data_IF_839958310816
#
_entry.id   IF_839958310816
#
_cell.length_a   1.000
_cell.length_b   1.000
_cell.length_c   1.000
_cell.angle_alpha   90.00
_cell.angle_beta   90.00
_cell.angle_gamma   90.00
#
_symmetry.space_group_name_H-M   'P 1'
#
loop_
_entity.id
_entity.type
_entity.pdbx_description
1 polymer ?
#
# COMPACT_ATOMS: atom_id res chain seq x y z
N UNK A 1 -8.19 -5.06 -11.52
CA UNK A 1 -6.87 -5.23 -10.91
C UNK A 1 -6.24 -6.68 -10.91
N UNK A 2 -4.74 -6.96 -11.11
CA UNK A 2 -4.34 -8.20 -10.86
C UNK A 2 -3.36 -8.55 -9.69
N UNK A 3 -2.85 -9.42 -9.17
CA UNK A 3 -2.04 -9.33 -7.77
C UNK A 3 -1.00 -10.46 -8.20
N UNK A 4 0.09 -10.42 -8.50
CA UNK A 4 1.72 -11.64 -9.28
C UNK A 4 1.53 -11.75 -7.45
N UNK A 5 1.81 -13.04 -7.62
CA UNK A 5 2.74 -13.25 -5.98
C UNK A 5 4.20 -14.48 -6.81
N UNK A 6 5.01 -14.30 -6.15
CA UNK A 6 6.07 -15.03 -6.39
C UNK A 6 6.82 -15.74 -4.85
N UNK A 7 7.11 -16.70 -4.98
CA UNK A 7 8.02 -17.10 -3.45
C UNK A 7 8.85 -18.00 -3.90
N UNK A 8 10.12 -18.31 -3.86
CA UNK A 8 11.22 -18.82 -3.81
C UNK A 8 11.06 -20.44 -2.61
N UNK A 9 11.35 -21.44 -3.16
CA UNK A 9 11.17 -22.60 -2.03
C UNK A 9 12.79 -23.31 -2.24
N UNK A 10 13.19 -22.88 -0.84
CA UNK A 10 14.82 -23.30 -0.47
C UNK A 10 14.88 -24.88 -0.86
N UNK A 11 16.23 -25.46 -1.07
CA UNK A 11 16.34 -27.23 -0.61
C UNK A 11 15.44 -27.35 0.42
N UNK A 12 15.81 -26.94 1.63
CA UNK A 12 15.28 -27.06 2.91
C UNK A 12 13.64 -27.02 3.03
N UNK A 13 13.48 -25.85 2.60
CA UNK A 13 11.80 -25.88 2.53
C UNK A 13 11.01 -27.19 2.14
N UNK A 14 9.95 -26.91 2.70
CA UNK A 14 8.81 -28.23 1.98
C UNK A 14 7.84 -27.19 1.51
N UNK A 15 7.91 -27.39 -0.14
CA UNK A 15 6.99 -26.47 -1.18
C UNK A 15 5.81 -26.76 -0.85
N UNK A 16 4.76 -27.32 -0.30
CA UNK A 16 3.63 -27.59 0.27
C UNK A 16 3.20 -26.62 1.82
N UNK A 17 4.40 -26.50 1.99
CA UNK A 17 3.89 -25.32 3.33
C UNK A 17 4.16 -24.02 2.91
N UNK A 18 5.31 -23.97 1.90
CA UNK A 18 5.57 -22.19 1.02
C UNK A 18 3.52 -21.88 0.41
N UNK A 19 3.37 -23.22 -0.05
CA UNK A 19 2.38 -23.37 -1.05
C UNK A 19 1.06 -22.35 -0.23
N UNK A 20 1.13 -23.36 1.14
CA UNK A 20 -0.05 -22.78 2.41
C UNK A 20 0.35 -21.10 3.10
N UNK A 21 1.47 -20.90 3.29
CA UNK A 21 1.46 -19.78 3.35
C UNK A 21 1.46 -18.52 2.75
N UNK A 22 0.95 -18.94 1.14
CA UNK A 22 0.42 -17.93 0.14
C UNK A 22 -0.71 -18.22 0.38
N UNK A 23 -1.34 -18.92 0.95
CA UNK A 23 -3.05 -19.38 0.42
C UNK A 23 -3.79 -18.86 1.49
N UNK A 24 -3.05 -19.01 3.02
CA UNK A 24 -3.25 -18.23 3.85
C UNK A 24 -3.61 -16.63 3.44
N UNK A 25 -2.57 -15.90 2.91
CA UNK A 25 -2.78 -14.24 2.45
C UNK A 25 -4.02 -14.44 1.34
N UNK A 26 -3.58 -15.32 0.28
CA UNK A 26 -4.58 -15.28 -0.82
C UNK A 26 -4.94 -15.96 -1.57
N UNK A 27 -6.44 -16.47 -0.50
CA UNK A 27 -6.93 -17.78 -1.07
C UNK A 27 -7.32 -18.40 -2.48
N UNK A 28 -7.73 -17.61 -2.82
CA UNK A 28 -7.86 -17.22 -4.39
C UNK A 28 -7.05 -17.59 -5.45
N UNK A 29 -5.61 -17.51 -4.74
CA UNK A 29 -4.40 -17.48 -5.87
C UNK A 29 -4.41 -19.15 -7.08
N UNK A 30 -3.95 -18.54 -7.90
CA UNK A 30 -4.02 -19.88 -9.14
C UNK A 30 -2.49 -20.19 -9.03
N UNK A 31 -1.80 -21.17 -8.39
CA UNK A 31 -0.50 -21.14 -8.14
C UNK A 31 0.24 -22.28 -9.07
N UNK A 32 1.43 -21.61 -9.77
CA UNK A 32 1.93 -23.22 -10.65
C UNK A 32 3.47 -23.27 -9.73
N UNK A 33 3.87 -24.62 -9.71
CA UNK A 33 5.28 -24.38 -8.87
C UNK A 33 5.93 -24.55 -10.50
N UNK A 34 7.30 -23.88 -10.04
CA UNK A 34 8.47 -24.29 -11.40
C UNK A 34 9.45 -24.86 -10.63
N UNK A 35 10.29 -25.74 -11.41
CA UNK A 35 11.28 -26.34 -10.95
C UNK A 35 12.28 -26.07 -12.20
N UNK A 36 13.35 -25.80 -12.07
CA UNK A 36 14.43 -25.39 -13.37
C UNK A 36 15.68 -26.32 -12.89
N UNK A 37 16.38 -26.16 -13.64
CA UNK A 37 17.88 -26.91 -13.74
C UNK A 37 18.63 -26.30 -12.76
N UNK A 38 18.97 -25.87 -11.02
CA UNK A 38 19.89 -25.46 -10.62
C UNK A 38 19.19 -25.17 -9.06
N UNK A 39 18.26 -25.96 -8.88
CA UNK A 39 17.76 -26.54 -7.72
C UNK A 39 16.36 -24.57 -7.14
N UNK A 40 16.48 -24.25 -8.47
CA UNK A 40 15.70 -23.39 -8.53
C UNK A 40 14.01 -23.42 -8.87
N UNK A 41 13.79 -23.53 -7.37
CA UNK A 41 12.05 -24.01 -7.33
C UNK A 41 11.57 -23.14 -6.56
N UNK A 42 10.56 -22.32 -7.23
CA UNK A 42 9.34 -21.75 -6.81
C UNK A 42 8.01 -22.05 -7.22
N UNK A 43 7.15 -20.84 -6.26
CA UNK A 43 5.54 -20.84 -6.71
C UNK A 43 5.13 -19.65 -7.56
N UNK A 44 4.85 -19.37 -8.78
CA UNK A 44 4.26 -18.19 -9.24
C UNK A 44 2.76 -18.63 -9.42
N UNK A 45 2.21 -17.22 -9.32
CA UNK A 45 0.80 -17.49 -9.50
C UNK A 45 0.13 -16.32 -9.55
N UNK A 46 -0.93 -15.91 -9.56
CA UNK A 46 -1.93 -15.18 -9.54
C UNK A 46 -3.40 -14.61 -9.19
N UNK A 47 -3.78 -13.62 -8.84
CA UNK A 47 -5.52 -13.53 -8.10
C UNK A 47 -5.71 -12.00 -8.88
N UNK A 48 -6.77 -12.07 -8.67
CA UNK A 48 -7.67 -10.29 -8.43
C UNK A 48 -8.69 -10.81 -7.53
N UNK A 49 -8.16 -11.60 -6.08
CA UNK A 49 -8.81 -10.89 -5.11
C UNK A 49 -7.71 -10.75 -3.77
N UNK A 50 -7.82 -9.72 -3.04
CA UNK A 50 -7.16 -9.00 -1.88
C UNK A 50 -7.85 -9.40 -0.47
N UNK A 51 -9.18 -9.67 -0.47
CA UNK A 51 -10.07 -9.86 0.53
C UNK A 51 -9.36 -10.20 1.68
N UNK A 52 -9.24 -11.28 2.42
CA UNK A 52 -8.31 -11.88 2.69
C UNK A 52 -6.96 -11.05 3.52
N UNK A 53 -6.04 -10.49 2.70
CA UNK A 53 -5.19 -9.57 2.95
C UNK A 53 -5.82 -8.27 3.60
N UNK A 54 -6.56 -7.80 3.03
CA UNK A 54 -8.00 -6.71 3.68
C UNK A 54 -8.20 -6.95 5.25
N UNK A 55 -8.87 -8.23 5.28
CA UNK A 55 -9.20 -8.87 6.21
C UNK A 55 -7.80 -8.68 7.48
N UNK A 56 -7.12 -9.33 6.78
CA UNK A 56 -6.04 -9.94 8.35
C UNK A 56 -5.26 -8.03 8.23
N UNK A 57 -5.16 -7.03 7.72
CA UNK A 57 -4.92 -5.73 8.03
C UNK A 57 -5.40 -5.41 9.15
N UNK A 58 -6.93 -5.17 8.71
CA UNK A 58 -7.68 -4.78 9.70
C UNK A 58 -7.78 -5.41 11.12
N UNK A 59 -7.81 -7.01 11.25
CA UNK A 59 -7.72 -8.06 12.12
C UNK A 59 -6.98 -7.70 13.34
N UNK A 60 -5.53 -7.10 12.55
CA UNK A 60 -4.43 -6.85 13.69
C UNK A 60 -3.76 -5.75 13.81
N UNK A 61 -4.50 -4.48 13.22
CA UNK A 61 -4.22 -3.08 13.45
C UNK A 61 -3.29 -2.66 12.67
N UNK A 62 -2.80 -3.76 11.51
CA UNK A 62 -1.39 -3.04 10.90
C UNK A 62 -1.83 -1.94 9.59
N UNK A 63 -2.80 -1.17 9.56
CA UNK A 63 -3.49 -0.77 8.35
C UNK A 63 -2.34 0.79 7.81
N UNK A 64 -1.85 1.10 9.39
CA UNK A 64 -0.71 2.37 9.04
C UNK A 64 0.86 1.67 8.37
N UNK A 65 1.30 0.63 8.66
CA UNK A 65 2.09 0.07 8.64
C UNK A 65 1.77 -0.45 6.85
N UNK A 66 1.07 -0.91 6.74
CA UNK A 66 0.30 -1.82 4.81
C UNK A 66 0.43 -0.34 4.09
N UNK A 67 -0.45 0.52 5.01
CA UNK A 67 -0.27 2.24 3.78
C UNK A 67 0.72 2.64 3.50
N UNK A 68 1.95 2.65 4.03
CA UNK A 68 3.71 3.18 4.69
C UNK A 68 4.26 2.24 3.10
N UNK A 69 3.94 1.19 3.73
CA UNK A 69 4.79 -0.19 3.06
C UNK A 69 3.97 -0.25 1.58
N UNK A 70 2.80 0.28 0.85
CA UNK A 70 2.28 0.02 -0.21
C UNK A 70 2.73 1.51 -0.86
N UNK A 71 2.59 2.37 -0.27
CA UNK A 71 3.01 3.56 -1.04
C UNK A 71 4.48 3.37 -1.61
N UNK A 72 5.68 2.98 -0.31
CA UNK A 72 6.69 3.19 -0.44
C UNK A 72 6.64 2.43 -1.99
N UNK A 73 6.32 1.15 -1.51
CA UNK A 73 6.31 -0.18 -3.22
C UNK A 73 5.70 0.52 -4.76
N UNK A 74 5.26 1.71 -4.69
CA UNK A 74 4.15 2.32 -5.68
C UNK A 74 4.85 3.19 -6.49
N UNK A 75 4.53 2.71 -8.35
CA UNK A 75 4.72 3.27 -9.37
C UNK A 75 3.46 3.19 -9.95
N UNK A 76 3.80 3.91 -11.37
CA UNK A 76 2.74 4.67 -12.08
C UNK A 76 1.31 3.38 -11.82
N UNK A 77 1.51 2.45 -12.24
CA UNK A 77 0.17 1.55 -12.43
C UNK A 77 0.43 0.29 -11.68
N UNK A 78 1.60 0.24 -10.69
CA UNK A 78 1.75 -0.97 -9.77
C UNK A 78 1.90 -0.36 -8.31
N UNK A 79 2.02 -1.64 -7.44
CA UNK A 79 2.65 -1.34 -5.75
C UNK A 79 3.53 -3.02 -5.68
N UNK A 80 4.22 -2.91 -5.25
CA UNK A 80 4.96 -3.94 -4.66
C UNK A 80 5.23 -4.26 -3.40
N UNK A 81 5.71 -5.09 -2.90
CA UNK A 81 6.14 -5.48 -1.59
C UNK A 81 6.44 -7.01 -1.15
N UNK A 82 6.88 -7.06 -0.35
CA UNK A 82 7.10 -8.43 0.45
C UNK A 82 6.69 -8.90 1.86
N UNK A 83 5.94 -9.55 1.52
CA UNK A 83 5.71 -10.07 2.99
C UNK A 83 6.67 -12.01 3.73
N UNK A 84 6.82 -11.57 5.31
CA UNK A 84 7.02 -12.46 5.62
C UNK A 84 6.75 -13.70 5.47
N UNK A 85 6.97 -14.90 4.75
CA UNK A 85 6.57 -16.26 4.37
C UNK A 85 6.29 -17.41 5.82
N UNK A 86 7.06 -16.82 6.56
CA UNK A 86 6.59 -17.98 8.14
C UNK A 86 5.78 -17.12 9.05
N UNK A 87 5.60 -15.52 8.90
CA UNK A 87 4.29 -15.29 9.46
C UNK A 87 3.20 -15.87 8.92
N UNK A 88 3.06 -15.44 7.45
CA UNK A 88 1.89 -15.88 6.75
C UNK A 88 2.09 -17.22 6.64
N UNK A 89 2.55 -18.54 7.03
CA UNK A 89 2.48 -19.75 7.85
C UNK A 89 1.50 -20.02 8.42
N UNK A 90 1.71 -19.10 9.28
CA UNK A 90 0.43 -18.83 10.75
C UNK A 90 -0.80 -18.40 10.34
N UNK A 91 -1.04 -18.05 9.10
CA UNK A 91 -1.79 -16.77 9.12
C UNK A 91 -1.36 -15.77 9.64
N UNK A 92 -0.29 -14.91 9.42
CA UNK A 92 -0.45 -13.74 10.30
C UNK A 92 0.07 -12.68 8.63
N UNK A 93 0.13 -11.46 8.70
CA UNK A 93 0.76 -10.57 7.50
C UNK A 93 1.92 -9.52 8.17
N UNK A 94 3.10 -9.83 7.30
CA UNK A 94 4.58 -8.44 8.26
C UNK A 94 5.03 -8.38 7.23
N UNK A 95 5.73 -7.41 7.16
CA UNK A 95 6.44 -6.65 5.67
C UNK A 95 7.92 -6.77 5.86
N UNK A 96 7.85 -7.33 7.06
CA UNK A 96 9.91 -7.52 6.59
C UNK A 96 9.86 -8.94 5.64
N UNK A 97 10.94 -8.94 5.52
CA UNK A 97 11.70 -10.19 4.70
C UNK A 97 12.25 -11.15 5.62
N UNK A 98 12.11 -12.45 5.81
CA UNK A 98 12.83 -13.49 6.30
C UNK A 98 14.31 -13.91 5.53
N UNK A 99 14.51 -14.35 6.12
CA UNK A 99 15.61 -15.32 5.73
C UNK A 99 16.03 -16.25 4.50
N UNK A 100 14.56 -16.09 4.20
CA UNK A 100 14.37 -17.06 3.33
C UNK A 100 13.66 -16.75 2.13
N UNK A 101 13.75 -15.50 2.18
CA UNK A 101 13.29 -14.36 1.23
C UNK A 101 11.90 -14.17 0.95
N UNK A 102 11.01 -14.51 2.10
CA UNK A 102 9.51 -14.01 2.02
C UNK A 102 8.44 -14.34 0.59
N UNK A 103 7.86 -13.81 0.86
CA UNK A 103 6.61 -13.84 -0.71
C UNK A 103 6.62 -12.52 -1.11
N UNK A 104 7.23 -12.76 -2.55
CA UNK A 104 7.00 -11.09 -3.14
C UNK A 104 5.20 -11.29 -3.80
N UNK A 105 4.96 -9.48 -3.62
CA UNK A 105 3.33 -9.73 -3.88
C UNK A 105 3.88 -8.29 -5.18
N UNK A 106 2.90 -8.24 -6.31
CA UNK A 106 2.80 -7.25 -7.23
C UNK A 106 1.55 -6.68 -7.26
N UNK A 107 0.89 -5.81 -7.18
CA UNK A 107 -0.58 -5.11 -7.50
C UNK A 107 -0.13 -4.67 -8.35
N UNK A 108 -0.82 -4.90 -9.78
CA UNK A 108 -0.83 -4.24 -10.79
C UNK A 108 -2.68 -3.50 -11.10
N UNK A 109 -2.79 -2.20 -11.44
CA UNK A 109 -3.98 -1.08 -11.76
C UNK A 109 -4.48 -1.94 -13.39
N UNK A 110 -5.40 -2.28 -13.51
CA UNK A 110 -5.84 -2.14 -14.79
C UNK A 110 -5.59 -1.10 -15.39
N UNK A 111 -6.28 -0.84 -17.32
CA UNK A 111 -5.79 0.21 -17.52
C UNK A 111 -6.75 1.92 -16.95
N UNK A 112 -7.97 1.51 -16.91
CA UNK A 112 -8.80 2.40 -16.20
C UNK A 112 -8.50 2.44 -14.61
N UNK A 113 -7.35 1.98 -13.94
CA UNK A 113 -7.91 1.93 -12.39
C UNK A 113 -6.64 2.97 -12.26
N UNK A 114 -7.00 3.52 -11.14
CA UNK A 114 -5.71 4.28 -10.63
C UNK A 114 -5.05 3.33 -9.40
N UNK A 115 -3.82 2.95 -9.48
CA UNK A 115 -3.31 2.37 -8.52
C UNK A 115 -3.30 3.03 -7.22
N UNK A 116 -3.36 4.16 -6.54
CA UNK A 116 -3.42 4.84 -5.32
C UNK A 116 -4.84 4.87 -4.84
N UNK A 117 -6.20 4.78 -5.71
CA UNK A 117 -7.78 4.14 -5.12
C UNK A 117 -7.56 2.62 -4.84
N UNK A 118 -6.91 1.73 -5.25
CA UNK A 118 -6.55 0.27 -5.22
C UNK A 118 -5.61 0.60 -3.65
N UNK A 119 -4.66 1.12 -3.60
CA UNK A 119 -4.27 1.28 -2.10
C UNK A 119 -4.89 1.83 -0.80
N UNK A 120 -5.57 2.86 -1.44
CA UNK A 120 -6.53 3.54 -0.41
C UNK A 120 -7.73 2.51 0.47
N UNK A 121 -8.31 1.46 -1.15
CA UNK A 121 -9.00 0.33 -0.54
C UNK A 121 -8.46 -0.73 0.33
N UNK A 122 -7.55 -1.00 -0.14
CA UNK A 122 -6.79 -2.12 0.71
C UNK A 122 -5.97 -1.53 2.04
N UNK A 123 -5.79 -0.50 2.26
CA UNK A 123 -5.17 0.02 3.45
C UNK A 123 -5.59 1.41 3.42
N UNK A 124 -6.82 1.81 3.85
CA UNK A 124 -7.11 3.12 4.26
C UNK A 124 -6.11 3.77 5.29
N UNK A 125 -5.87 5.38 5.37
CA UNK A 125 -5.31 5.56 6.58
C UNK A 125 -6.57 5.69 7.44
N UNK A 126 -5.81 5.44 9.08
CA UNK A 126 -6.32 5.70 10.24
C UNK A 126 -6.03 6.40 11.35
N UNK A 127 -6.65 6.89 12.16
CA UNK A 127 -6.32 8.01 13.30
C UNK A 127 -7.43 7.28 14.21
N UNK A 128 -6.21 7.32 15.68
CA UNK A 128 -6.15 6.24 16.61
C UNK A 128 -6.71 4.78 16.55
N UNK A 129 -6.42 4.17 15.47
CA UNK A 129 -6.80 2.75 14.82
C UNK A 129 -8.55 2.72 14.26
N UNK A 130 -8.91 4.14 14.03
CA UNK A 130 -10.13 4.36 13.50
C UNK A 130 -10.15 5.05 11.94
N UNK A 131 -10.37 3.93 10.33
CA UNK A 131 -10.25 4.53 9.24
C UNK A 131 -10.93 5.74 9.05
N UNK A 132 -10.25 6.77 8.51
CA UNK A 132 -10.81 7.91 7.92
C UNK A 132 -10.94 7.98 6.36
N UNK A 133 -12.14 9.03 6.07
CA UNK A 133 -12.32 9.53 4.92
C UNK A 133 -11.03 9.98 4.57
N UNK A 134 -10.32 9.54 3.72
CA UNK A 134 -9.10 10.87 2.93
C UNK A 134 -9.58 11.91 2.34
N UNK A 135 -10.22 11.35 1.26
CA UNK A 135 -11.34 12.35 0.49
C UNK A 135 -11.47 13.91 0.75
N UNK A 136 -12.69 13.64 1.90
CA UNK A 136 -13.21 14.49 3.11
C UNK A 136 -12.13 15.21 3.80
N UNK A 137 -10.96 14.45 4.04
CA UNK A 137 -9.66 15.42 4.92
C UNK A 137 -8.87 16.03 3.89
N UNK A 138 -8.72 15.73 2.79
CA UNK A 138 -7.95 16.34 1.62
C UNK A 138 -8.86 18.00 0.93
N UNK A 139 -10.07 17.17 0.43
CA UNK A 139 -11.18 18.85 0.66
C UNK A 139 -11.09 19.81 1.68
N UNK A 140 -11.01 19.26 2.61
CA UNK A 140 -11.07 20.45 3.99
C UNK A 140 -9.68 21.16 4.24
N UNK A 141 -8.86 20.30 3.70
CA UNK A 141 -7.41 20.79 3.95
C UNK A 141 -6.91 22.00 2.88
N UNK A 142 -7.50 21.21 1.65
CA UNK A 142 -7.23 22.25 0.61
C UNK A 142 -8.46 23.88 0.35
N UNK A 143 -9.49 23.75 1.02
CA UNK A 143 -10.20 24.81 1.18
C UNK A 143 -9.84 25.59 2.99
N UNK A 144 -8.64 24.95 3.28
CA UNK A 144 -8.36 25.84 4.56
C UNK A 144 -7.66 26.60 3.69
N UNK A 145 -6.23 26.15 3.25
CA UNK A 145 -4.79 26.88 2.82
C UNK A 145 -5.14 27.51 1.53
N UNK A 146 -6.71 27.64 0.59
CA UNK A 146 -7.25 28.51 -0.21
C UNK A 146 -7.27 29.78 0.80
N UNK A 147 -8.66 29.38 1.92
CA UNK A 147 -8.94 30.84 2.82
C UNK A 147 -7.40 31.71 3.41
N UNK A 148 -6.58 30.59 3.57
CA UNK A 148 -5.10 31.64 4.43
C UNK A 148 -4.69 31.85 3.61
N UNK A 149 -4.43 31.64 2.37
CA UNK A 149 -3.87 32.45 0.86
C UNK A 149 -4.47 33.71 0.82
N UNK A 150 -5.86 33.45 0.73
CA UNK A 150 -6.89 34.63 0.47
C UNK A 150 -6.41 35.88 1.65
N UNK A 151 -6.01 35.66 3.10
CA UNK A 151 -6.57 36.11 3.95
C UNK A 151 -4.79 36.88 3.98
N UNK A 152 -4.08 36.19 3.84
CA UNK A 152 -2.66 36.63 3.33
C UNK A 152 -2.05 37.97 2.27
N UNK A 153 -3.00 37.89 1.41
CA UNK A 153 -2.96 38.37 0.39
C UNK A 153 -3.64 39.74 0.57
N UNK A 154 -4.71 39.40 0.87
CA UNK A 154 -5.45 40.88 2.14
C UNK A 154 -4.54 41.67 3.07
N UNK A 155 -3.77 40.96 3.75
CA UNK A 155 -3.27 41.96 4.59
C UNK A 155 -1.78 42.59 3.24
N UNK A 156 -1.23 41.99 3.01
CA UNK A 156 -0.18 41.88 2.14
C UNK A 156 -0.45 43.71 1.38
N UNK A 157 -1.88 43.64 0.69
CA UNK A 157 -2.13 44.80 -0.02
C UNK A 157 -2.49 45.76 1.04
N UNK A 158 -3.28 45.83 1.86
CA UNK A 158 -3.61 46.44 3.40
C UNK A 158 -2.15 47.60 3.81
N UNK A 159 -1.13 46.59 4.10
CA UNK A 159 0.22 47.23 4.12
C UNK A 159 0.88 47.63 2.91
N UNK A 160 0.66 47.52 1.62
CA UNK A 160 0.88 48.44 0.42
C UNK A 160 0.35 49.76 0.40
N UNK A 161 -0.85 49.64 0.84
CA UNK A 161 -2.06 51.06 0.48
C UNK A 161 -1.62 51.89 1.78
N UNK A 162 -1.53 51.35 2.90
CA UNK A 162 -1.13 52.09 4.45
C UNK A 162 0.30 52.96 4.23
N UNK A 163 1.21 52.12 3.15
CA UNK A 163 2.36 52.66 3.24
C UNK A 163 2.66 53.60 1.78
N UNK A 164 1.55 53.64 1.06
CA UNK A 164 1.81 54.88 -0.27
C UNK A 164 0.98 55.61 0.58
N UNK A 165 0.61 56.15 1.12
CA UNK A 165 -0.67 57.30 2.21
C UNK A 165 0.59 57.99 3.13
N UNK A 166 1.45 56.96 3.60
CA UNK A 166 2.62 57.85 4.24
C UNK A 166 3.48 58.73 3.77
N UNK A 167 3.68 58.70 2.42
CA UNK A 167 4.74 59.02 1.42
C UNK A 167 4.52 60.35 0.42
N UNK A 168 3.14 60.64 1.06
CA UNK A 168 2.60 61.80 0.17
C UNK A 168 2.40 62.76 0.82
N UNK A 169 3.48 63.96 1.03
CA UNK A 169 3.63 65.33 1.66
C UNK A 169 5.17 65.32 1.38
#
# INVERSE_FOLDING_TARGET
MEVVIRARVKPTEDKYKVKKAILNIFPRAKLNFIEEDNEFRKWEGKTRNVDRLKELLRSQAILDAARMVLEKGMSEKATKFYLNKQAAYVGAVNFDIDTHGGIFVKILADENEDIMKIIKDIAPRTKGGVIINEDELEEEGENTEEIKNEVKNEEENNLKIKVIENYGD
#
